data_IF_985782226075
#
_entry.id   IF_985782226075
#
_cell.length_a   1.000
_cell.length_b   1.000
_cell.length_c   1.000
_cell.angle_alpha   90.00
_cell.angle_beta   90.00
_cell.angle_gamma   90.00
#
_symmetry.space_group_name_H-M   'P 1'
#
loop_
_entity.id
_entity.type
_entity.pdbx_description
1 polymer ?
#
# COMPACT_ATOMS: atom_id res chain seq x y z
N UNK A 1 6.39 18.66 -2.86
CA UNK A 1 5.75 17.82 -3.16
C UNK A 1 5.73 16.37 -3.22
N UNK A 2 4.70 15.34 -3.11
CA UNK A 2 5.40 14.01 -2.90
C UNK A 2 5.32 13.57 -4.78
N UNK A 3 6.36 12.25 -4.72
CA UNK A 3 6.12 11.85 -6.50
C UNK A 3 5.65 10.95 -6.86
N UNK A 4 4.89 11.04 -7.60
CA UNK A 4 3.62 10.56 -8.49
C UNK A 4 3.91 9.39 -9.53
N UNK A 5 4.09 8.43 -9.40
CA UNK A 5 4.80 7.73 -10.31
C UNK A 5 4.02 7.54 -11.57
N UNK A 6 4.56 7.17 -12.45
CA UNK A 6 3.80 7.51 -14.18
C UNK A 6 3.15 6.18 -14.44
N UNK A 7 1.97 6.62 -15.21
CA UNK A 7 1.06 6.07 -15.81
C UNK A 7 1.84 4.67 -16.76
N UNK A 8 1.86 3.44 -16.59
CA UNK A 8 2.78 2.47 -17.48
C UNK A 8 2.76 2.89 -19.18
N UNK A 9 1.60 3.76 -19.48
CA UNK A 9 1.70 3.85 -21.02
C UNK A 9 2.73 5.10 -21.22
N UNK A 10 3.10 6.01 -20.45
CA UNK A 10 4.03 7.19 -20.00
C UNK A 10 5.33 6.60 -19.92
N UNK A 11 5.08 5.68 -19.11
CA UNK A 11 6.77 5.49 -18.50
C UNK A 11 8.12 5.07 -19.97
N UNK A 12 9.03 6.14 -19.74
CA UNK A 12 10.01 5.57 -21.02
C UNK A 12 11.25 4.74 -20.67
N UNK A 13 10.85 4.03 -19.47
CA UNK A 13 12.42 3.24 -19.29
C UNK A 13 12.08 2.11 -19.27
N UNK A 14 13.06 1.27 -19.06
CA UNK A 14 12.49 -0.31 -18.83
C UNK A 14 11.62 -0.47 -17.83
N UNK A 15 10.97 -1.85 -18.25
CA UNK A 15 9.77 -2.08 -17.15
C UNK A 15 8.98 -3.13 -17.33
N UNK A 16 8.63 -3.54 -16.32
CA UNK A 16 8.08 -5.11 -16.60
C UNK A 16 6.70 -4.91 -15.88
N UNK A 17 5.63 -5.30 -17.03
CA UNK A 17 4.36 -5.67 -16.47
C UNK A 17 3.55 -6.99 -16.39
N UNK A 18 3.00 -7.15 -15.66
CA UNK A 18 2.70 -8.40 -15.24
C UNK A 18 1.28 -8.27 -15.15
N UNK A 19 0.39 -9.16 -16.11
CA UNK A 19 -1.19 -9.40 -16.45
C UNK A 19 -1.75 -10.77 -16.61
N UNK A 20 -2.79 -11.07 -15.28
CA UNK A 20 -3.16 -12.01 -15.15
C UNK A 20 -4.41 -11.62 -14.10
N UNK A 21 -5.47 -12.38 -14.65
CA UNK A 21 -6.80 -12.28 -13.94
C UNK A 21 -6.33 -12.53 -12.03
N UNK A 22 -6.04 -13.28 -11.61
CA UNK A 22 -4.75 -12.76 -10.58
C UNK A 22 -3.74 -13.22 -10.21
N UNK A 23 -3.01 -12.45 -9.26
CA UNK A 23 -1.51 -12.51 -9.07
C UNK A 23 -1.95 -12.75 -7.65
N UNK A 24 -0.94 -13.44 -6.67
CA UNK A 24 -0.40 -14.02 -5.55
C UNK A 24 1.03 -14.56 -5.09
N UNK A 25 1.36 -12.66 -4.53
CA UNK A 25 2.86 -12.72 -3.79
C UNK A 25 2.63 -13.82 -2.55
N UNK A 26 3.06 -15.48 -2.33
CA UNK A 26 3.64 -15.84 -1.13
C UNK A 26 4.91 -16.38 -1.19
N UNK A 27 5.33 -15.69 0.33
CA UNK A 27 6.76 -16.01 0.84
C UNK A 27 6.27 -17.20 2.07
N UNK A 28 6.62 -18.21 1.23
CA UNK A 28 6.45 -19.19 2.59
C UNK A 28 7.12 -19.48 3.87
N UNK A 29 8.40 -18.80 3.95
CA UNK A 29 9.25 -18.88 5.56
C UNK A 29 9.78 -17.70 5.81
N UNK A 30 9.46 -16.73 4.68
CA UNK A 30 10.30 -15.21 5.48
C UNK A 30 9.37 -14.26 5.16
N UNK A 31 9.61 -13.20 4.38
CA UNK A 31 8.93 -12.14 4.14
C UNK A 31 8.72 -11.47 2.44
N UNK A 32 7.96 -10.17 2.48
CA UNK A 32 7.98 -10.10 0.96
C UNK A 32 8.06 -8.26 1.29
N UNK A 33 9.56 -8.37 0.62
CA UNK A 33 10.02 -6.54 0.61
C UNK A 33 9.77 -6.68 -0.63
N UNK A 34 9.68 -4.94 -0.12
CA UNK A 34 8.99 -4.23 -1.04
C UNK A 34 9.95 -2.84 -1.54
N UNK A 35 11.17 -2.48 -2.40
CA UNK A 35 11.99 -1.17 -1.83
C UNK A 35 11.69 -0.56 -3.64
N UNK A 36 12.11 0.46 -3.40
CA UNK A 36 11.97 1.89 -4.31
C UNK A 36 12.95 2.71 -3.97
N UNK A 37 13.23 3.33 -4.88
CA UNK A 37 14.12 4.81 -5.09
C UNK A 37 13.34 5.78 -4.68
N UNK A 38 12.12 5.95 -5.15
CA UNK A 38 11.43 7.06 -5.57
C UNK A 38 9.56 6.85 -4.56
N UNK A 39 9.17 5.87 -5.22
CA UNK A 39 7.83 5.82 -4.67
C UNK A 39 7.33 4.08 -4.96
N UNK A 40 6.34 3.50 -3.97
CA UNK A 40 5.77 2.68 -4.15
C UNK A 40 4.43 2.92 -4.67
N UNK A 41 3.10 2.39 -5.28
CA UNK A 41 2.08 2.48 -5.67
C UNK A 41 1.12 1.77 -5.65
N UNK A 42 0.48 2.11 -4.81
CA UNK A 42 -0.90 0.93 -4.65
C UNK A 42 -2.29 1.58 -5.48
N UNK A 43 -2.86 0.93 -5.70
CA UNK A 43 -4.18 1.43 -7.09
C UNK A 43 -5.06 0.08 -7.26
N UNK A 44 -6.11 0.34 -7.07
CA UNK A 44 -7.08 -0.22 -7.12
C UNK A 44 -8.75 0.32 -7.31
N UNK A 45 -9.58 -0.51 -8.23
CA UNK A 45 -10.86 -0.16 -8.23
C UNK A 45 -11.83 -0.17 -7.19
N UNK A 46 -11.23 -1.32 -5.85
CA UNK A 46 -12.03 -1.57 -4.90
C UNK A 46 -11.48 -0.92 -3.43
N UNK A 47 -10.96 -2.15 -2.51
CA UNK A 47 -10.48 -1.94 -1.13
C UNK A 47 -9.16 -2.09 -1.44
N UNK A 48 -8.40 -1.79 -0.67
CA UNK A 48 -7.21 -2.03 0.45
C UNK A 48 -6.99 -2.81 1.62
N UNK A 49 -6.69 -3.87 1.88
CA UNK A 49 -6.81 -4.79 3.05
C UNK A 49 -5.33 -4.70 3.74
N UNK A 50 -5.37 -4.52 5.07
CA UNK A 50 -4.06 -5.11 6.00
C UNK A 50 -4.34 -6.05 6.76
N UNK A 51 -4.37 -7.26 6.58
CA UNK A 51 -4.85 -8.41 7.54
C UNK A 51 -3.25 -8.88 8.49
N UNK A 52 -3.40 -8.16 9.46
CA UNK A 52 -2.23 -8.48 10.61
C UNK A 52 -2.77 -9.82 11.41
N UNK A 53 -1.67 -11.20 11.05
CA UNK A 53 -2.08 -12.11 11.66
C UNK A 53 -3.38 -12.63 12.11
N UNK A 54 -3.71 -12.96 11.06
CA UNK A 54 -5.35 -13.00 10.91
C UNK A 54 -5.02 -14.24 9.46
N UNK A 55 -5.86 -15.59 9.39
CA UNK A 55 -5.88 -16.34 8.32
C UNK A 55 -6.36 -16.05 7.64
N UNK A 56 -5.94 -16.41 6.26
CA UNK A 56 -6.65 -15.79 5.25
C UNK A 56 -8.01 -16.72 5.12
N UNK A 57 -8.15 -18.02 5.81
CA UNK A 57 -9.19 -18.97 5.22
C UNK A 57 -10.15 -18.47 6.29
N UNK A 58 -9.67 -18.09 7.11
CA UNK A 58 -10.84 -17.74 8.77
C UNK A 58 -10.76 -16.21 9.28
N UNK A 59 -11.74 -15.49 9.20
CA UNK A 59 -11.66 -14.03 10.20
C UNK A 59 -11.33 -14.03 11.55
N UNK A 60 -9.94 -14.84 12.07
CA UNK A 60 -9.78 -14.65 13.38
C UNK A 60 -9.06 -13.59 13.95
N UNK A 61 -9.54 -13.11 15.16
CA UNK A 61 -8.67 -12.29 16.08
C UNK A 61 -7.30 -12.79 15.74
N UNK A 62 -6.31 -11.07 15.47
CA UNK A 62 -5.14 -11.69 15.11
C UNK A 62 -4.33 -11.35 16.77
N UNK A 63 -2.82 -11.68 16.57
CA UNK A 63 -1.84 -11.84 17.62
C UNK A 63 -2.36 -10.18 17.85
N UNK A 64 -2.42 -9.75 19.32
CA UNK A 64 -2.27 -8.39 20.03
C UNK A 64 -0.58 -7.74 19.62
N UNK A 65 0.52 -9.08 19.39
CA UNK A 65 2.07 -8.27 19.30
C UNK A 65 2.48 -7.82 17.78
N UNK A 66 1.14 -8.26 16.87
CA UNK A 66 1.21 -8.41 15.87
C UNK A 66 0.99 -6.83 15.40
N UNK A 67 1.61 -5.73 14.53
CA UNK A 67 1.70 -4.10 14.59
C UNK A 67 1.33 -3.49 13.15
N UNK A 68 0.51 -3.06 12.87
CA UNK A 68 0.87 -2.21 11.43
C UNK A 68 1.21 -1.02 11.52
N UNK A 69 2.54 -0.78 11.19
CA UNK A 69 3.91 0.11 11.40
C UNK A 69 4.32 1.02 10.42
N UNK A 70 3.97 2.64 10.49
CA UNK A 70 3.82 3.26 9.58
C UNK A 70 4.67 4.59 10.29
N UNK A 71 6.11 4.46 9.68
CA UNK A 71 7.10 5.01 9.78
C UNK A 71 7.24 6.12 9.05
N UNK A 72 6.68 7.81 9.58
CA UNK A 72 6.25 8.80 8.34
C UNK A 72 6.34 10.07 9.38
N UNK A 73 7.41 11.06 8.87
CA UNK A 73 6.78 12.69 9.29
C UNK A 73 5.79 12.70 8.84
N UNK A 74 4.90 12.58 7.95
CA UNK A 74 3.63 13.41 7.86
C UNK A 74 2.65 11.86 6.88
N UNK A 75 1.69 11.54 7.03
CA UNK A 75 0.84 10.87 7.38
C UNK A 75 -0.72 11.36 6.68
N UNK A 76 -1.22 11.36 5.41
CA UNK A 76 -2.03 12.38 4.77
C UNK A 76 -2.88 11.15 4.19
N UNK A 77 -4.60 11.36 4.62
CA UNK A 77 -5.43 10.37 4.08
C UNK A 77 -6.98 11.17 3.46
N UNK A 78 -7.31 10.44 2.71
CA UNK A 78 -8.42 11.40 1.91
C UNK A 78 -8.38 11.81 1.05
N UNK A 79 -9.32 12.30 0.11
CA UNK A 79 -9.08 13.65 -0.90
C UNK A 79 -9.38 14.72 -0.68
N UNK A 80 -8.53 16.29 -1.05
CA UNK A 80 -9.65 17.36 -1.26
C UNK A 80 -10.72 17.22 -1.97
N UNK A 81 -11.48 18.39 -1.85
CA UNK A 81 -12.58 18.42 -2.95
C UNK A 81 -11.98 19.02 -4.32
N UNK A 82 -11.06 19.58 -4.17
CA UNK A 82 -10.48 20.08 -5.57
C UNK A 82 -9.70 18.77 -6.15
N UNK A 83 -9.25 17.55 -5.30
CA UNK A 83 -8.12 16.44 -5.81
C UNK A 83 -6.92 16.77 -5.02
N UNK A 84 -6.41 17.78 -4.59
CA UNK A 84 -5.72 17.29 -3.71
C UNK A 84 -5.00 17.12 -3.06
N UNK A 85 -4.08 16.55 -2.10
CA UNK A 85 -4.05 16.23 -0.97
C UNK A 85 -4.44 16.91 0.30
N UNK A 86 -4.83 15.82 1.35
CA UNK A 86 -5.33 16.69 2.35
C UNK A 86 -4.25 17.47 3.47
N UNK A 87 -4.52 18.94 3.43
CA UNK A 87 -3.85 19.40 4.05
C UNK A 87 -3.11 19.04 5.55
N UNK A 88 -4.04 18.21 6.41
CA UNK A 88 -3.17 17.53 7.31
C UNK A 88 -3.10 16.04 7.92
N UNK A 89 -2.05 15.45 8.53
CA UNK A 89 -1.90 14.68 8.90
C UNK A 89 -2.86 13.97 9.46
N UNK A 90 -2.94 12.45 9.29
CA UNK A 90 -4.32 11.86 9.59
C UNK A 90 -3.57 11.92 11.71
N UNK A 91 -4.43 11.75 12.52
CA UNK A 91 -4.44 11.31 13.40
C UNK A 91 -5.09 9.82 13.76
N UNK A 92 -3.81 9.52 14.37
CA UNK A 92 -3.72 8.13 14.48
C UNK A 92 -4.01 7.39 16.27
N UNK A 93 -4.87 6.70 16.04
CA UNK A 93 -5.94 6.29 17.69
C UNK A 93 -6.63 7.54 18.40
N UNK A 94 -6.88 7.76 19.14
CA UNK A 94 -7.54 8.64 20.29
C UNK A 94 -7.95 8.19 21.32
#
# INVERSE_FOLDING_TARGET
MAYIPKDPHQYQGKQVVINSDRLLFNAKEDSILLYSDKAIGFSTKGNVHFDLGINLDQVKEGSTQNKFVVNSPNIYLGLQKNGNLPNEPALLGN
#
